data_IF_408743609274
#
_entry.id   IF_408743609274
#
_cell.length_a   1.000
_cell.length_b   1.000
_cell.length_c   1.000
_cell.angle_alpha   90.00
_cell.angle_beta   90.00
_cell.angle_gamma   90.00
#
_symmetry.space_group_name_H-M   'P 1'
#
loop_
_entity.id
_entity.type
_entity.pdbx_description
1 polymer ?
#
# COMPACT_ATOMS: atom_id res chain seq x y z
N UNK A 1 -0.60 5.86 -11.43
CA UNK A 1 -0.73 7.15 -12.57
C UNK A 1 -1.25 8.02 -11.68
N UNK A 2 -0.82 8.92 -11.34
CA UNK A 2 -1.53 10.61 -11.00
C UNK A 2 -1.19 11.34 -11.43
N UNK A 3 -1.94 11.53 -12.49
CA UNK A 3 -1.61 12.71 -13.53
C UNK A 3 -2.46 13.77 -12.61
N UNK A 4 -1.90 15.48 -12.75
CA UNK A 4 -1.99 16.37 -12.10
C UNK A 4 -3.65 16.54 -13.23
N UNK A 5 -4.65 16.97 -12.17
CA UNK A 5 -5.91 17.29 -13.00
C UNK A 5 -5.87 18.62 -13.65
N UNK A 6 -4.88 19.28 -13.47
CA UNK A 6 -4.69 20.61 -14.36
C UNK A 6 -3.75 20.99 -15.12
N UNK A 7 -4.03 21.71 -15.98
CA UNK A 7 -2.94 21.90 -16.90
C UNK A 7 -2.68 23.43 -17.32
N UNK A 8 -1.82 24.01 -16.49
CA UNK A 8 -1.52 26.04 -16.65
C UNK A 8 -1.59 26.21 -18.32
N UNK A 9 -2.23 26.64 -18.92
CA UNK A 9 -2.19 27.35 -20.40
C UNK A 9 -0.92 28.14 -20.30
N UNK A 10 -0.47 28.14 -21.80
CA UNK A 10 1.04 29.04 -21.78
C UNK A 10 0.78 30.34 -22.06
N UNK A 11 -0.64 30.81 -22.27
CA UNK A 11 -0.75 32.10 -22.60
C UNK A 11 -1.38 33.11 -21.95
N UNK A 12 -2.45 31.93 -21.04
CA UNK A 12 -2.94 33.42 -20.04
C UNK A 12 -2.66 32.65 -18.87
N UNK A 13 -1.93 31.55 -18.84
CA UNK A 13 -1.34 31.23 -17.22
C UNK A 13 -2.87 30.27 -15.97
N UNK A 14 -3.60 30.64 -16.71
CA UNK A 14 -4.85 29.83 -15.85
C UNK A 14 -4.69 28.41 -16.42
N UNK A 15 -5.02 27.46 -14.84
CA UNK A 15 -5.33 26.17 -14.86
C UNK A 15 -6.30 25.49 -15.45
N UNK A 16 -6.45 24.72 -16.26
CA UNK A 16 -7.50 23.95 -17.07
C UNK A 16 -7.27 22.43 -16.50
N UNK A 17 -8.92 22.10 -16.40
CA UNK A 17 -9.07 20.60 -15.99
C UNK A 17 -8.97 19.81 -17.00
N UNK A 18 -7.85 18.77 -16.77
CA UNK A 18 -8.19 18.18 -18.08
C UNK A 18 -9.25 16.70 -18.12
N UNK A 19 -10.50 17.03 -17.35
CA UNK A 19 -11.51 16.11 -17.36
C UNK A 19 -12.66 16.44 -18.57
N UNK A 20 -12.47 16.86 -18.91
CA UNK A 20 -13.03 17.60 -20.22
C UNK A 20 -12.76 16.74 -21.76
N UNK A 21 -11.61 15.74 -21.38
CA UNK A 21 -10.98 15.15 -22.04
C UNK A 21 -11.70 14.12 -22.69
N UNK A 22 -12.69 13.71 -22.14
CA UNK A 22 -13.76 12.77 -22.66
C UNK A 22 -14.71 12.87 -22.96
N UNK A 23 -15.51 13.45 -23.11
CA UNK A 23 -16.23 14.75 -24.22
C UNK A 23 -15.70 15.50 -25.02
N UNK A 24 -15.13 15.26 -26.32
CA UNK A 24 -15.08 15.77 -27.84
C UNK A 24 -15.72 16.79 -28.11
N UNK A 25 -15.31 17.96 -27.93
CA UNK A 25 -14.74 18.87 -28.75
C UNK A 25 -13.74 19.94 -28.79
N UNK A 26 -12.63 20.34 -28.58
CA UNK A 26 -11.85 21.44 -28.88
C UNK A 26 -11.19 21.61 -27.43
N UNK A 27 -10.01 21.33 -27.43
CA UNK A 27 -9.01 21.30 -26.58
C UNK A 27 -8.40 22.46 -26.20
N UNK A 28 -9.48 23.79 -25.81
CA UNK A 28 -9.67 25.26 -25.62
C UNK A 28 -9.22 25.44 -24.83
N UNK A 29 -8.11 26.47 -24.11
CA UNK A 29 -8.78 27.00 -22.81
C UNK A 29 -10.00 27.65 -22.37
N UNK A 30 -10.52 27.65 -21.50
CA UNK A 30 -11.39 28.37 -21.06
C UNK A 30 -11.71 29.60 -21.67
N UNK A 31 -10.76 30.02 -21.14
CA UNK A 31 -10.11 31.78 -20.61
C UNK A 31 -9.69 32.30 -22.08
N UNK A 32 -8.89 31.97 -22.76
CA UNK A 32 -8.33 32.72 -24.02
C UNK A 32 -8.60 31.65 -25.32
N UNK A 33 -9.43 30.77 -25.21
CA UNK A 33 -9.72 29.87 -26.41
C UNK A 33 -8.03 29.29 -27.21
N UNK A 34 -6.98 29.35 -26.78
CA UNK A 34 -5.69 29.00 -27.17
C UNK A 34 -5.61 27.47 -27.06
N UNK A 35 -5.09 26.84 -27.95
CA UNK A 35 -4.95 25.38 -28.13
C UNK A 35 -3.92 24.64 -27.06
N UNK A 36 -4.37 23.95 -26.50
CA UNK A 36 -3.86 23.59 -25.31
C UNK A 36 -3.05 21.84 -25.73
N UNK A 37 -2.90 21.54 -26.60
CA UNK A 37 -2.41 20.55 -27.70
C UNK A 37 -0.61 20.24 -27.43
N UNK A 38 -0.12 21.32 -27.05
CA UNK A 38 1.72 21.54 -27.13
C UNK A 38 1.77 21.51 -25.69
N UNK A 39 0.80 22.28 -24.99
CA UNK A 39 1.13 21.68 -23.32
C UNK A 39 1.19 20.44 -22.92
N UNK A 40 0.17 19.50 -23.35
CA UNK A 40 0.19 18.23 -23.47
C UNK A 40 1.05 17.29 -23.75
N UNK A 41 1.72 17.68 -24.71
CA UNK A 41 3.20 17.06 -25.49
C UNK A 41 3.97 17.16 -24.79
N UNK A 42 4.47 18.33 -24.47
CA UNK A 42 5.09 18.80 -23.01
C UNK A 42 5.34 17.48 -21.95
N UNK A 43 3.80 17.47 -21.52
CA UNK A 43 4.60 16.94 -20.53
C UNK A 43 4.31 14.82 -20.62
N UNK A 44 3.66 14.86 -21.43
CA UNK A 44 3.59 13.44 -21.99
C UNK A 44 5.10 12.98 -22.46
N UNK A 45 6.00 13.61 -22.88
CA UNK A 45 7.71 13.47 -23.38
C UNK A 45 8.05 13.30 -21.48
N UNK A 46 8.08 14.20 -20.81
CA UNK A 46 8.60 13.73 -19.42
C UNK A 46 8.03 12.96 -18.38
N UNK A 47 6.59 12.51 -19.03
CA UNK A 47 6.43 11.36 -18.09
C UNK A 47 7.10 9.78 -18.65
N UNK A 48 7.32 9.83 -19.58
CA UNK A 48 8.20 8.56 -20.62
C UNK A 48 9.77 8.40 -20.25
N UNK A 49 10.31 9.97 -20.00
CA UNK A 49 11.53 9.33 -19.18
C UNK A 49 11.76 9.24 -17.91
N UNK A 50 10.52 9.42 -17.50
CA UNK A 50 10.38 8.86 -15.94
C UNK A 50 10.38 7.35 -15.61
N UNK A 51 9.20 7.04 -16.72
CA UNK A 51 8.72 5.10 -16.30
C UNK A 51 10.31 4.22 -16.73
N UNK A 52 11.08 5.06 -17.79
CA UNK A 52 11.95 4.34 -18.08
C UNK A 52 13.32 4.10 -17.45
N UNK A 53 12.66 4.68 -16.33
CA UNK A 53 14.43 4.77 -15.09
C UNK A 53 14.02 4.07 -14.23
N UNK A 54 12.39 3.37 -13.93
CA UNK A 54 12.00 2.65 -12.76
C UNK A 54 11.62 1.11 -13.25
N UNK A 55 12.33 0.49 -14.05
CA UNK A 55 11.97 -0.89 -15.05
C UNK A 55 13.16 -2.02 -15.02
N UNK A 56 14.50 -1.37 -14.08
CA UNK A 56 15.76 -2.12 -14.20
C UNK A 56 16.26 -1.71 -12.24
N UNK A 57 15.48 -2.79 -11.69
CA UNK A 57 15.91 -3.35 -10.29
C UNK A 57 14.92 -3.96 -9.05
N UNK A 58 14.72 -5.37 -10.17
CA UNK A 58 14.33 -6.60 -9.20
C UNK A 58 15.47 -7.24 -8.87
N UNK A 59 15.28 -8.02 -7.52
CA UNK A 59 16.76 -9.00 -6.71
C UNK A 59 17.83 -8.32 -6.41
N UNK A 60 18.84 -8.59 -4.99
CA UNK A 60 18.23 -8.70 -3.92
C UNK A 60 19.92 -7.90 -2.98
N UNK A 61 19.42 -7.02 -1.66
CA UNK A 61 20.91 -7.18 -0.79
C UNK A 61 21.86 -6.48 -1.36
N UNK A 62 21.61 -5.06 -0.40
CA UNK A 62 22.73 -4.66 0.60
C UNK A 62 21.96 -3.94 1.76
N UNK A 63 22.57 -4.38 2.34
CA UNK A 63 22.41 -3.62 3.30
C UNK A 63 23.54 -2.54 3.85
N UNK A 64 23.06 -1.27 3.98
CA UNK A 64 24.01 0.36 3.97
C UNK A 64 23.14 1.30 4.98
N UNK A 65 23.75 1.49 5.82
CA UNK A 65 23.43 3.16 7.15
C UNK A 65 22.54 3.52 7.07
N UNK A 66 22.13 3.70 8.09
CA UNK A 66 20.89 4.74 8.56
C UNK A 66 20.92 5.97 8.07
N UNK A 67 19.79 6.36 7.52
CA UNK A 67 19.61 7.52 7.03
C UNK A 67 18.74 8.11 8.14
N UNK A 68 19.40 8.72 9.76
CA UNK A 68 18.55 9.05 10.69
C UNK A 68 17.77 10.71 10.52
N UNK A 69 16.73 9.56 9.77
CA UNK A 69 15.88 10.88 9.22
C UNK A 69 14.49 10.78 9.94
N UNK A 70 14.81 11.30 11.26
CA UNK A 70 13.49 10.96 11.98
C UNK A 70 12.61 10.46 11.82
N UNK A 71 12.65 9.05 12.51
CA UNK A 71 11.29 8.45 12.49
C UNK A 71 10.20 8.61 13.31
N UNK A 72 9.71 9.75 12.82
CA UNK A 72 8.56 9.99 13.77
C UNK A 72 7.59 9.58 14.03
N UNK A 73 7.21 8.10 13.67
CA UNK A 73 6.57 6.79 14.19
C UNK A 73 7.61 5.79 14.66
N UNK A 74 8.48 5.42 15.60
CA UNK A 74 9.29 4.55 15.78
C UNK A 74 8.33 3.35 16.78
N UNK A 75 7.37 3.87 17.70
CA UNK A 75 6.59 3.15 18.69
C UNK A 75 5.01 2.33 17.31
N UNK A 76 4.66 3.16 16.16
CA UNK A 76 3.54 2.48 15.54
C UNK A 76 4.43 1.69 14.56
N UNK A 77 5.45 1.91 14.05
CA UNK A 77 6.71 0.60 13.51
C UNK A 77 6.71 -0.68 14.19
N UNK A 78 7.50 -0.41 15.75
CA UNK A 78 7.30 -1.33 16.66
C UNK A 78 6.29 -2.14 17.31
N UNK A 79 5.04 -1.59 17.42
CA UNK A 79 3.48 -2.02 17.25
C UNK A 79 3.30 -3.38 16.21
N UNK A 80 3.46 -2.45 14.67
CA UNK A 80 3.34 -3.20 13.78
C UNK A 80 4.17 -4.40 13.89
N UNK A 81 5.16 -4.54 13.92
CA UNK A 81 6.08 -5.77 13.96
C UNK A 81 5.80 -6.91 14.86
N UNK A 82 5.22 -6.10 16.52
CA UNK A 82 4.57 -7.33 17.73
C UNK A 82 3.26 -7.60 16.97
N UNK A 83 2.67 -7.13 16.34
CA UNK A 83 0.83 -7.48 15.91
C UNK A 83 1.50 -8.58 14.69
N UNK A 84 2.31 -8.17 13.35
CA UNK A 84 3.27 -9.15 12.62
C UNK A 84 3.04 -10.50 13.15
N UNK A 85 4.16 -10.75 14.42
CA UNK A 85 5.04 -11.34 15.30
C UNK A 85 4.06 -12.39 15.90
N UNK A 86 2.74 -11.53 16.43
CA UNK A 86 1.81 -12.65 17.20
C UNK A 86 0.90 -12.85 16.10
N UNK A 87 0.91 -12.86 15.13
CA UNK A 87 0.02 -13.45 13.69
C UNK A 87 0.64 -14.80 13.66
N UNK A 88 2.31 -15.17 13.26
CA UNK A 88 2.66 -15.95 13.07
C UNK A 88 3.04 -16.79 14.17
N UNK A 89 2.81 -16.85 15.48
CA UNK A 89 2.86 -17.71 16.55
C UNK A 89 1.09 -18.26 16.58
N UNK A 90 0.43 -17.74 16.88
CA UNK A 90 -0.88 -17.76 16.85
C UNK A 90 -1.60 -18.86 15.47
N UNK A 91 -1.15 -18.17 14.38
CA UNK A 91 -0.74 -19.53 13.22
C UNK A 91 -0.29 -21.47 13.22
N UNK A 92 0.96 -20.86 14.06
CA UNK A 92 1.49 -21.93 14.18
C UNK A 92 0.58 -22.74 15.18
N UNK A 93 0.18 -21.72 16.49
CA UNK A 93 -0.48 -22.27 17.40
C UNK A 93 -1.91 -23.16 16.76
N UNK A 94 -2.18 -22.44 15.59
CA UNK A 94 -3.50 -23.02 15.12
C UNK A 94 -3.21 -24.89 14.27
N UNK A 95 -1.86 -24.40 13.68
CA UNK A 95 -1.98 -25.70 12.96
C UNK A 95 -1.20 -27.16 13.98
N UNK A 96 -1.05 -26.59 14.65
CA UNK A 96 -0.47 -27.36 15.92
C UNK A 96 -1.70 -28.00 16.69
N UNK A 97 -2.67 -27.16 17.05
CA UNK A 97 -4.02 -27.95 17.37
C UNK A 97 -4.73 -28.76 16.39
N UNK A 98 -4.72 -27.82 14.92
CA UNK A 98 -5.52 -29.26 14.24
C UNK A 98 -4.66 -30.51 14.46
N UNK A 99 -3.24 -30.91 14.38
CA UNK A 99 -2.70 -32.47 14.56
C UNK A 99 -3.10 -32.90 15.98
N UNK A 100 -3.05 -31.99 16.53
CA UNK A 100 -3.55 -32.12 18.19
C UNK A 100 -4.74 -32.62 18.26
N UNK A 101 -6.02 -32.13 17.72
CA UNK A 101 -7.54 -32.48 17.30
C UNK A 101 -7.43 -33.88 16.59
N UNK A 102 -6.39 -33.96 15.26
CA UNK A 102 -6.68 -35.63 14.61
C UNK A 102 -6.36 -36.65 15.37
N UNK A 103 -5.38 -35.90 16.46
CA UNK A 103 -4.78 -37.19 17.42
C UNK A 103 -5.79 -37.84 18.19
N UNK A 104 -6.75 -36.95 18.64
CA UNK A 104 -7.90 -37.36 19.22
C UNK A 104 -8.96 -38.41 19.19
N UNK A 105 -9.04 -37.98 17.49
CA UNK A 105 -10.04 -38.51 16.91
C UNK A 105 -10.14 -40.45 17.01
N UNK A 106 -8.53 -40.56 16.89
CA UNK A 106 -8.58 -42.54 17.28
C UNK A 106 -8.67 -43.03 18.55
N UNK A 107 -9.33 -41.75 19.45
CA UNK A 107 -9.29 -42.41 20.49
C UNK A 107 -10.81 -42.67 20.92
N UNK A 108 -11.24 -44.00 21.81
CA UNK A 108 -12.37 -43.67 22.03
C UNK A 108 -12.95 -42.89 23.28
N UNK A 109 -14.21 -42.12 22.36
CA UNK A 109 -14.55 -41.13 23.61
C UNK A 109 -14.21 -39.65 23.38
N UNK A 110 -13.10 -39.81 23.31
CA UNK A 110 -12.71 -37.94 22.65
C UNK A 110 -13.26 -37.55 21.48
N UNK A 111 -13.69 -38.56 20.76
CA UNK A 111 -13.91 -38.13 19.04
C UNK A 111 -14.83 -36.46 18.60
N UNK A 112 -15.56 -36.35 19.27
CA UNK A 112 -16.50 -35.72 19.14
C UNK A 112 -15.40 -34.06 19.79
N UNK A 113 -14.93 -34.14 20.65
CA UNK A 113 -14.35 -33.21 20.88
C UNK A 113 -12.80 -32.86 20.28
N UNK A 114 -12.09 -33.82 19.35
CA UNK A 114 -11.42 -33.58 18.41
C UNK A 114 -11.98 -32.49 17.25
N UNK A 115 -12.71 -33.21 16.93
CA UNK A 115 -14.06 -32.65 15.85
C UNK A 115 -14.13 -30.95 16.14
N UNK A 116 -14.47 -30.79 17.21
CA UNK A 116 -14.78 -29.32 17.95
C UNK A 116 -13.42 -28.58 17.76
N UNK A 117 -12.00 -29.14 18.47
CA UNK A 117 -10.84 -28.37 18.64
C UNK A 117 -10.73 -28.29 16.96
N UNK A 118 -10.49 -29.19 15.80
CA UNK A 118 -10.05 -29.02 14.40
C UNK A 118 -11.27 -27.85 14.03
N UNK A 119 -12.30 -27.77 14.19
CA UNK A 119 -13.02 -26.97 13.80
C UNK A 119 -13.37 -25.07 14.13
N UNK A 120 -12.94 -25.15 15.42
CA UNK A 120 -12.33 -24.22 16.25
C UNK A 120 -10.84 -23.65 16.12
N UNK A 121 -10.21 -24.36 15.83
CA UNK A 121 -8.69 -23.97 15.26
C UNK A 121 -8.12 -23.11 13.77
N UNK A 122 -9.62 -24.45 13.03
CA UNK A 122 -9.43 -23.83 11.63
C UNK A 122 -9.97 -22.75 11.02
N UNK A 123 -11.16 -22.16 12.11
CA UNK A 123 -12.12 -21.05 11.69
C UNK A 123 -11.28 -20.12 12.52
N UNK A 124 -11.41 -20.29 13.94
CA UNK A 124 -10.66 -19.40 14.73
C UNK A 124 -9.07 -18.86 14.56
N UNK A 125 -8.37 -19.52 14.22
CA UNK A 125 -6.58 -19.84 13.68
C UNK A 125 -7.01 -18.62 12.79
N UNK A 126 -7.47 -19.31 11.43
CA UNK A 126 -7.92 -18.23 10.24
C UNK A 126 -7.89 -17.06 10.41
N UNK A 127 -9.81 -16.63 11.22
CA UNK A 127 -9.63 -15.33 11.61
C UNK A 127 -8.85 -14.36 12.17
N UNK A 128 -8.19 -14.87 13.59
CA UNK A 128 -6.85 -15.05 13.89
C UNK A 128 -6.32 -13.68 13.44
N UNK A 129 -5.48 -14.85 12.79
CA UNK A 129 -4.55 -14.63 12.10
C UNK A 129 -4.24 -13.58 10.84
N UNK A 130 -5.22 -13.64 10.26
CA UNK A 130 -6.16 -12.45 9.08
C UNK A 130 -6.24 -11.32 9.79
N UNK A 131 -6.95 -11.27 10.79
CA UNK A 131 -7.53 -9.84 11.63
C UNK A 131 -5.74 -9.16 12.01
N UNK A 132 -4.81 -9.99 12.68
CA UNK A 132 -3.91 -9.64 13.44
C UNK A 132 -2.98 -8.99 11.85
N UNK A 133 -2.92 -9.99 10.80
CA UNK A 133 -1.98 -9.80 9.52
C UNK A 133 -2.78 -8.21 9.09
N UNK A 134 -3.69 -8.02 9.19
CA UNK A 134 -5.08 -6.59 8.63
C UNK A 134 -4.37 -5.37 9.66
N UNK A 135 -4.11 -6.13 10.81
CA UNK A 135 -3.76 -4.88 11.61
C UNK A 135 -2.49 -4.25 11.83
N UNK A 136 -1.53 -5.67 11.46
CA UNK A 136 -0.14 -4.98 11.17
C UNK A 136 0.29 -4.09 9.91
N UNK A 137 -0.19 -4.52 8.63
CA UNK A 137 -0.76 -4.19 7.51
C UNK A 137 -0.63 -2.56 7.55
N UNK A 138 -2.02 -2.23 8.14
CA UNK A 138 -2.76 -1.10 8.45
C UNK A 138 -1.57 -0.11 8.64
N UNK A 139 -1.74 -0.61 10.41
CA UNK A 139 -0.14 0.29 10.89
C UNK A 139 0.63 0.68 9.95
N UNK A 140 1.27 -0.37 9.28
CA UNK A 140 2.41 0.03 8.60
C UNK A 140 2.19 1.19 7.04
N UNK A 141 1.19 0.84 6.62
CA UNK A 141 0.51 1.62 5.41
C UNK A 141 0.34 2.80 6.50
N UNK A 142 -0.76 3.32 7.41
CA UNK A 142 -0.83 4.82 8.12
C UNK A 142 0.73 5.56 8.16
N UNK A 143 1.86 4.89 8.95
CA UNK A 143 2.91 5.31 8.68
C UNK A 143 3.86 5.71 7.69
N UNK A 144 3.44 4.71 6.45
CA UNK A 144 3.91 5.36 5.12
C UNK A 144 3.65 6.33 4.32
N UNK A 145 2.06 6.44 4.71
CA UNK A 145 1.32 7.76 3.48
C UNK A 145 1.87 9.15 4.68
N UNK A 146 1.94 8.73 5.98
CA UNK A 146 2.34 9.97 6.99
C UNK A 146 3.92 10.18 6.44
N UNK A 147 4.70 9.18 5.80
CA UNK A 147 6.15 9.46 5.78
C UNK A 147 5.99 11.03 3.98
N UNK A 148 5.14 9.77 3.18
CA UNK A 148 5.19 10.55 1.48
C UNK A 148 4.65 11.78 2.13
N UNK A 149 3.34 12.26 2.58
CA UNK A 149 3.02 13.68 2.88
C UNK A 149 3.88 14.49 3.35
N UNK A 150 4.69 14.00 4.47
CA UNK A 150 5.39 14.89 5.32
C UNK A 150 6.96 15.33 4.07
N UNK A 151 7.21 14.13 3.03
CA UNK A 151 8.37 14.65 1.85
C UNK A 151 7.37 15.71 1.06
N UNK A 152 6.70 15.18 0.42
CA UNK A 152 5.56 16.50 -0.35
C UNK A 152 5.39 17.61 0.33
N UNK A 153 5.43 17.83 1.22
CA UNK A 153 5.20 18.96 2.11
C UNK A 153 6.76 20.17 2.39
N UNK A 154 7.81 19.00 2.05
CA UNK A 154 9.10 19.33 2.22
C UNK A 154 9.84 19.95 0.54
N UNK A 155 9.60 18.93 -0.24
CA UNK A 155 9.59 19.53 -1.05
C UNK A 155 8.83 21.12 -2.12
N UNK A 156 7.83 20.76 -1.48
CA UNK A 156 7.33 22.33 -1.79
C UNK A 156 7.57 23.83 -1.88
N UNK A 157 8.54 23.43 -0.53
CA UNK A 157 9.44 24.88 0.19
C UNK A 157 10.78 25.29 -0.48
N UNK A 158 11.57 24.11 -1.49
CA UNK A 158 12.12 24.03 -2.07
C UNK A 158 12.17 24.74 -3.59
#
# INVERSE_FOLDING_TARGET
>A
MNRPNMIPCASCGVRNNILSRQQEKEFTCYNCGEDLQKAIEKYDKLNKTFDEKSEHSSSPERIDAPTLNQEKYPALRTISGIYNFLAWIMGLGALVAVFYGMSLLDRYGTKEFGIAIIMISLIGGFIGVVSLLAISEGIRLFVNIAKDVNKLKRNRHQ
#
